data_IF_251016995538
#
_entry.id   IF_251016995538
#
_cell.length_a   1.000
_cell.length_b   1.000
_cell.length_c   1.000
_cell.angle_alpha   90.00
_cell.angle_beta   90.00
_cell.angle_gamma   90.00
#
_symmetry.space_group_name_H-M   'P 1'
#
loop_
_entity.id
_entity.type
_entity.pdbx_description
1 polymer ?
#
# COMPACT_ATOMS: atom_id res chain seq x y z
N UNK A 1 -0.39 -7.77 -1.43
CA UNK A 1 -1.26 -8.79 -1.20
C UNK A 1 -2.21 -8.50 -2.41
N UNK A 2 -2.47 -8.85 -3.64
CA UNK A 2 -3.43 -8.60 -4.64
C UNK A 2 -4.54 -9.65 -5.04
N UNK A 3 -5.98 -9.56 -4.92
CA UNK A 3 -6.46 -10.70 -5.00
C UNK A 3 -7.53 -10.00 -6.61
N UNK A 4 -7.41 -10.97 -7.41
CA UNK A 4 -8.21 -10.89 -8.77
C UNK A 4 -9.09 -11.94 -8.76
N UNK A 5 -10.53 -11.11 -9.49
CA UNK A 5 -12.07 -12.08 -9.91
C UNK A 5 -12.31 -11.20 -11.24
N UNK A 6 -12.36 -12.51 -11.97
CA UNK A 6 -13.16 -11.90 -13.52
C UNK A 6 -14.28 -11.42 -13.43
N UNK A 7 -14.94 -10.56 -13.97
CA UNK A 7 -16.35 -9.84 -14.05
C UNK A 7 -16.75 -9.71 -15.53
N UNK A 8 -16.71 -10.44 -16.42
CA UNK A 8 -17.26 -10.21 -17.64
C UNK A 8 -16.67 -9.57 -18.83
N UNK A 9 -17.25 -8.84 -19.53
CA UNK A 9 -16.70 -8.11 -20.61
C UNK A 9 -16.53 -6.45 -20.20
N UNK A 10 -15.48 -6.51 -21.14
CA UNK A 10 -14.43 -4.85 -21.01
C UNK A 10 -14.00 -4.83 -22.62
N UNK A 11 -14.42 -3.14 -23.16
CA UNK A 11 -13.33 -3.33 -24.49
C UNK A 11 -12.15 -3.43 -24.67
N UNK A 12 -11.13 -3.96 -23.03
CA UNK A 12 -9.71 -3.82 -22.93
C UNK A 12 -9.32 -5.61 -23.42
N UNK A 13 -10.04 -6.18 -24.30
CA UNK A 13 -9.49 -6.89 -24.61
C UNK A 13 -10.86 -8.14 -24.56
N UNK A 14 -11.50 -7.71 -24.44
CA UNK A 14 -12.96 -8.50 -23.95
C UNK A 14 -13.16 -9.49 -22.96
N UNK A 15 -12.13 -8.72 -21.67
CA UNK A 15 -12.18 -9.12 -20.89
C UNK A 15 -12.09 -8.22 -19.80
N UNK A 16 -12.46 -8.60 -18.33
CA UNK A 16 -12.86 -7.51 -17.00
C UNK A 16 -12.46 -8.09 -15.97
N UNK A 17 -11.57 -7.47 -14.99
CA UNK A 17 -11.35 -7.78 -13.69
C UNK A 17 -11.60 -6.78 -12.51
N UNK A 18 -12.57 -7.44 -11.76
CA UNK A 18 -12.31 -6.75 -10.15
C UNK A 18 -10.84 -7.14 -9.38
N UNK A 19 -10.04 -5.94 -9.27
CA UNK A 19 -8.91 -6.11 -8.18
C UNK A 19 -9.11 -6.06 -6.95
N UNK A 20 -8.83 -6.48 -5.81
CA UNK A 20 -8.53 -5.89 -5.38
C UNK A 20 -7.13 -5.33 -4.23
N UNK A 21 -7.02 -4.93 -3.52
CA UNK A 21 -5.48 -4.21 -3.02
C UNK A 21 -5.18 -4.38 -1.94
N UNK A 22 -4.65 -5.02 -0.93
CA UNK A 22 -4.16 -4.71 0.40
C UNK A 22 -2.70 -4.43 0.20
N UNK A 23 -2.45 -3.21 0.86
CA UNK A 23 -0.82 -2.94 1.55
C UNK A 23 -0.81 -2.42 2.87
N UNK A 24 0.39 -2.73 2.97
CA UNK A 24 1.35 -1.94 4.83
C UNK A 24 2.30 -1.07 4.44
N UNK A 25 2.80 -0.63 5.10
CA UNK A 25 3.84 0.14 5.15
C UNK A 25 5.17 -0.34 6.52
N UNK A 26 6.14 -0.58 6.73
CA UNK A 26 7.02 -0.80 7.31
C UNK A 26 8.45 0.02 7.00
N UNK A 27 8.81 0.44 8.44
CA UNK A 27 9.88 1.54 8.27
C UNK A 27 11.45 0.48 7.97
N UNK A 28 12.18 0.76 6.95
CA UNK A 28 13.49 -0.04 7.13
C UNK A 28 14.46 1.10 7.69
N UNK A 29 14.44 2.26 8.38
CA UNK A 29 15.39 2.99 8.75
C UNK A 29 14.04 4.20 9.57
N UNK A 30 14.60 4.41 10.76
CA UNK A 30 13.66 5.86 11.35
C UNK A 30 15.28 6.50 11.92
N UNK A 31 15.43 7.66 12.15
CA UNK A 31 16.32 8.66 12.31
C UNK A 31 16.19 8.24 13.30
N UNK A 32 17.32 8.18 14.69
CA UNK A 32 17.06 7.72 16.20
C UNK A 32 16.56 8.83 17.41
N UNK A 33 16.43 10.32 16.54
CA UNK A 33 16.23 11.48 17.31
C UNK A 33 13.93 10.84 17.47
N UNK A 34 13.81 10.47 16.39
CA UNK A 34 12.74 10.13 16.10
C UNK A 34 11.90 9.19 16.84
N UNK A 35 12.97 8.29 17.12
CA UNK A 35 12.62 7.26 18.05
C UNK A 35 12.84 6.98 19.45
N UNK A 36 13.91 8.48 19.93
CA UNK A 36 13.76 8.62 21.34
C UNK A 36 12.61 9.69 21.46
N UNK A 37 12.20 10.50 20.66
CA UNK A 37 11.04 11.66 20.64
C UNK A 37 9.78 10.49 21.18
N UNK A 38 9.67 9.48 20.63
CA UNK A 38 8.33 8.31 20.85
C UNK A 38 8.48 7.41 21.85
N UNK A 39 9.79 7.24 22.38
CA UNK A 39 10.16 6.00 23.24
C UNK A 39 9.20 6.01 24.42
N UNK A 40 8.59 7.26 24.77
CA UNK A 40 7.79 7.29 26.17
C UNK A 40 6.35 7.20 25.59
N UNK A 41 6.05 7.66 24.43
CA UNK A 41 4.44 7.59 23.56
C UNK A 41 4.26 6.52 24.21
N UNK A 42 2.36 6.33 24.25
CA UNK A 42 1.59 5.18 24.36
C UNK A 42 1.37 4.64 22.93
N UNK A 43 1.47 3.19 22.95
CA UNK A 43 1.06 2.50 21.88
C UNK A 43 -0.25 3.29 20.39
N UNK A 44 0.33 2.90 19.36
CA UNK A 44 -0.96 3.29 18.83
C UNK A 44 -2.50 2.55 19.17
N UNK A 45 -3.25 3.10 18.84
CA UNK A 45 -4.43 2.19 18.98
C UNK A 45 -4.85 0.92 18.24
N UNK A 46 -5.33 -0.56 18.76
CA UNK A 46 -5.10 -1.44 17.64
C UNK A 46 -6.37 -1.57 16.43
N UNK A 47 -7.52 -0.66 17.09
CA UNK A 47 -8.65 -0.55 16.33
C UNK A 47 -9.15 0.49 15.27
N UNK A 48 -8.21 1.92 15.62
CA UNK A 48 -8.24 2.99 14.42
C UNK A 48 -7.18 3.80 14.76
N UNK A 49 -7.08 4.52 13.98
CA UNK A 49 -5.85 5.58 14.06
C UNK A 49 -6.01 6.56 14.98
N UNK A 50 -4.84 7.31 15.34
CA UNK A 50 -5.66 8.62 16.39
C UNK A 50 -6.22 9.46 15.69
N UNK A 51 -6.68 10.36 16.17
CA UNK A 51 -7.06 11.64 15.73
C UNK A 51 -6.10 12.99 15.88
N UNK A 52 -5.13 12.89 16.71
CA UNK A 52 -4.53 14.03 16.32
C UNK A 52 -3.08 13.42 16.17
N UNK A 53 -1.73 14.23 16.35
CA UNK A 53 -0.53 13.98 16.45
C UNK A 53 0.16 13.87 14.80
N UNK A 54 -0.41 14.04 14.41
CA UNK A 54 -0.16 13.61 12.62
C UNK A 54 0.38 14.82 11.82
N UNK A 55 1.74 14.35 11.02
CA UNK A 55 2.65 15.86 10.30
C UNK A 55 2.47 14.91 8.86
N UNK A 56 2.53 15.66 8.02
CA UNK A 56 2.31 15.74 6.84
C UNK A 56 4.25 15.46 6.15
N UNK A 57 4.49 14.29 5.55
CA UNK A 57 5.78 14.15 5.26
C UNK A 57 6.03 13.94 3.64
N UNK A 58 7.17 14.56 3.93
CA UNK A 58 7.21 15.09 2.07
C UNK A 58 8.09 13.44 1.50
N UNK A 59 7.39 13.22 0.48
CA UNK A 59 7.99 11.90 -0.40
C UNK A 59 9.16 12.83 -1.42
N UNK A 60 10.37 11.96 -0.70
CA UNK A 60 11.60 12.97 -1.26
C UNK A 60 11.84 11.93 -2.99
N UNK A 61 11.64 11.01 -2.84
CA UNK A 61 11.91 9.75 -3.80
C UNK A 61 11.01 8.50 -3.45
N UNK A 62 10.45 7.69 -4.42
CA UNK A 62 9.64 6.51 -3.76
C UNK A 62 10.22 5.33 -5.25
N UNK A 63 10.15 4.19 -5.32
CA UNK A 63 10.10 3.37 -6.36
C UNK A 63 8.49 2.75 -6.37
N UNK A 64 8.01 2.44 -7.26
CA UNK A 64 6.49 1.77 -6.68
C UNK A 64 6.73 0.58 -6.77
N UNK A 65 5.68 0.14 -5.83
CA UNK A 65 5.37 -1.63 -5.21
C UNK A 65 4.69 -2.24 -6.63
N UNK A 66 5.10 -3.04 -7.32
CA UNK A 66 4.87 -3.79 -8.43
C UNK A 66 5.08 -5.66 -8.19
N UNK A 67 3.24 -5.76 -8.12
CA UNK A 67 2.63 -6.80 -7.88
C UNK A 67 2.29 -7.82 -9.57
N UNK A 68 2.25 -8.48 -10.14
CA UNK A 68 2.19 -9.40 -11.36
C UNK A 68 1.71 -10.68 -10.89
N UNK A 69 0.10 -10.73 -11.27
CA UNK A 69 -0.74 -11.84 -10.94
C UNK A 69 -1.15 -12.81 -12.37
N UNK A 70 -0.93 -13.60 -12.99
CA UNK A 70 -1.54 -14.43 -13.73
C UNK A 70 -2.83 -15.01 -13.04
N UNK A 71 -3.81 -15.04 -13.89
CA UNK A 71 -5.10 -15.99 -14.16
C UNK A 71 -5.44 -16.20 -15.16
N UNK A 72 -6.29 -17.37 -15.33
CA UNK A 72 -7.01 -17.89 -16.70
C UNK A 72 -8.55 -18.03 -16.64
N UNK A 73 -8.81 -17.40 -17.49
CA UNK A 73 -10.17 -17.17 -18.11
C UNK A 73 -10.59 -17.47 -19.87
N UNK A 74 -11.39 -18.59 -19.50
CA UNK A 74 -11.86 -18.95 -21.32
C UNK A 74 -10.70 -19.87 -21.85
N UNK A 75 -9.68 -20.48 -21.06
CA UNK A 75 -8.40 -21.15 -21.52
C UNK A 75 -7.75 -20.27 -22.54
N UNK A 76 -7.89 -18.81 -21.86
CA UNK A 76 -6.81 -17.59 -22.22
C UNK A 76 -6.12 -17.39 -20.88
N UNK A 77 -4.57 -17.30 -20.70
CA UNK A 77 -4.03 -16.38 -19.76
C UNK A 77 -3.88 -14.93 -19.75
N UNK A 78 -4.11 -14.51 -18.77
CA UNK A 78 -3.79 -13.04 -18.79
C UNK A 78 -2.94 -13.09 -17.50
N UNK A 79 -2.19 -12.04 -17.57
CA UNK A 79 -1.63 -11.21 -16.79
C UNK A 79 -1.62 -9.74 -16.30
N UNK A 80 -2.35 -9.69 -14.97
CA UNK A 80 -2.74 -8.55 -14.71
C UNK A 80 -1.01 -7.78 -13.41
N UNK A 81 -0.98 -6.52 -13.93
CA UNK A 81 -0.32 -5.67 -13.22
C UNK A 81 -0.79 -4.88 -12.36
N UNK A 82 -0.36 -4.59 -11.00
CA UNK A 82 -0.71 -3.92 -10.24
C UNK A 82 0.54 -3.05 -9.84
N UNK A 83 0.59 -1.49 -9.82
CA UNK A 83 1.79 -0.63 -9.83
C UNK A 83 0.62 0.44 -8.33
N UNK A 84 1.57 0.02 -7.17
CA UNK A 84 1.31 1.09 -6.15
C UNK A 84 2.45 1.96 -5.99
N UNK A 85 2.22 3.37 -6.28
CA UNK A 85 2.60 4.62 -6.00
C UNK A 85 2.32 5.01 -4.38
N UNK A 86 3.17 5.60 -3.49
CA UNK A 86 2.76 6.31 -2.46
C UNK A 86 2.51 8.04 -2.87
N UNK A 87 1.54 8.33 -2.90
CA UNK A 87 0.69 9.42 -3.01
C UNK A 87 0.53 10.58 -1.95
N UNK A 88 0.71 10.05 -0.17
CA UNK A 88 0.74 11.03 0.04
C UNK A 88 1.50 9.86 1.85
N UNK A 89 2.42 10.69 2.84
CA UNK A 89 2.27 9.94 3.67
C UNK A 89 2.51 11.39 4.75
N UNK A 90 1.96 10.32 5.95
CA UNK A 90 1.75 11.06 6.90
C UNK A 90 2.42 10.25 8.80
N UNK A 91 3.05 10.69 9.49
CA UNK A 91 3.82 10.27 10.69
C UNK A 91 2.93 11.07 11.76
N UNK A 92 2.90 10.12 12.86
CA UNK A 92 1.88 10.67 14.29
C UNK A 92 3.06 10.49 15.20
N UNK A 93 3.86 11.56 15.88
CA UNK A 93 4.89 11.63 17.33
C UNK A 93 3.86 11.35 18.23
N UNK A 94 2.52 11.40 18.55
CA UNK A 94 1.79 10.92 19.67
C UNK A 94 2.05 9.98 20.08
N UNK A 95 2.23 8.73 19.30
CA UNK A 95 2.32 7.26 19.69
C UNK A 95 3.88 6.72 19.45
N UNK A 96 3.44 5.26 19.50
CA UNK A 96 4.64 4.25 18.96
C UNK A 96 3.89 2.74 18.47
N UNK A 97 4.53 2.85 17.47
CA UNK A 97 4.48 1.18 17.31
C UNK A 97 4.91 0.15 18.68
N UNK A 98 4.63 -0.67 18.00
CA UNK A 98 5.08 -2.32 18.77
C UNK A 98 6.78 -2.57 19.01
N UNK A 99 7.40 -1.97 17.82
CA UNK A 99 8.50 -2.05 17.61
C UNK A 99 9.45 -0.37 18.19
N UNK A 100 8.83 0.34 18.85
CA UNK A 100 9.07 1.29 19.48
C UNK A 100 9.42 3.04 18.74
N UNK A 101 8.60 2.37 17.23
CA UNK A 101 9.00 3.70 16.36
C UNK A 101 7.80 4.50 15.83
N UNK A 102 7.61 5.90 15.51
CA UNK A 102 6.53 6.70 14.97
C UNK A 102 5.99 5.46 14.22
N UNK A 103 4.51 6.09 14.49
CA UNK A 103 3.39 5.81 13.49
C UNK A 103 3.48 6.56 12.41
N UNK A 104 3.83 5.37 11.10
CA UNK A 104 3.37 5.77 9.43
C UNK A 104 2.35 5.58 9.02
N UNK A 105 1.90 6.29 8.33
CA UNK A 105 0.22 6.30 7.06
C UNK A 105 0.60 6.57 6.06
N UNK A 106 0.53 5.50 5.13
CA UNK A 106 0.58 5.80 3.45
C UNK A 106 -0.34 5.64 2.75
N UNK A 107 -0.97 6.79 1.97
CA UNK A 107 -2.17 6.63 0.90
C UNK A 107 -1.42 6.23 -0.60
N UNK A 108 -2.25 5.37 -0.80
CA UNK A 108 -1.47 4.46 -2.06
C UNK A 108 -2.14 5.12 -3.51
N UNK A 109 -1.31 5.82 -4.06
CA UNK A 109 -2.07 5.59 -5.70
C UNK A 109 -2.11 4.10 -6.52
N UNK A 110 -3.28 3.51 -6.89
CA UNK A 110 -3.33 2.18 -7.64
C UNK A 110 -3.40 2.40 -9.22
N UNK A 111 -2.75 2.03 -10.01
CA UNK A 111 -2.91 1.84 -11.49
C UNK A 111 -2.82 0.26 -11.44
N UNK A 112 -4.00 0.14 -12.34
CA UNK A 112 -3.66 -1.90 -12.89
C UNK A 112 -4.25 -1.80 -14.19
N UNK A 113 -3.48 -2.82 -14.39
CA UNK A 113 -3.14 -3.18 -16.19
C UNK A 113 -3.41 -4.50 -16.03
N UNK A 114 -4.12 -5.10 -17.82
CA UNK A 114 -3.90 -6.44 -17.74
C UNK A 114 -3.57 -6.48 -19.01
N UNK A 115 -3.37 -7.59 -19.80
CA UNK A 115 -2.82 -8.24 -21.05
C UNK A 115 -3.31 -9.73 -21.46
N UNK A 116 -3.31 -10.43 -22.31
CA UNK A 116 -3.30 -11.76 -22.65
C UNK A 116 -1.85 -11.96 -22.19
N UNK A 117 -1.27 -13.27 -22.08
CA UNK A 117 -0.47 -14.17 -21.89
C UNK A 117 -0.44 -15.50 -23.63
N UNK A 118 0.12 -14.89 -24.89
CA UNK A 118 0.08 -15.45 -25.78
C UNK A 118 0.97 -16.74 -25.31
#
# INVERSE_FOLDING_TARGET
>A
MVGVKYVGFSPFGGVNFAVKTAGGVASLYVPDELKNYVKDKPLSPPDKPPEEGWELVDIQSQEPAVEEVEVEVNDKKYKIKVLGEASMVSRNMNYKTDVGEPLYWVHWGIKIQWKSVG
#
